data_IF_252952094424
#
_entry.id   IF_252952094424
#
_cell.length_a   1.000
_cell.length_b   1.000
_cell.length_c   1.000
_cell.angle_alpha   90.00
_cell.angle_beta   90.00
_cell.angle_gamma   90.00
#
_symmetry.space_group_name_H-M   'P 1'
#
loop_
_entity.id
_entity.type
_entity.pdbx_description
1 polymer ?
#
# COMPACT_ATOMS: atom_id res chain seq x y z
N UNK A 1 -2.47 8.45 -23.31
CA UNK A 1 -1.87 7.66 -22.87
C UNK A 1 -2.57 7.74 -21.69
N UNK A 2 -3.28 6.43 -21.04
CA UNK A 2 -4.07 7.06 -19.58
C UNK A 2 -3.38 6.43 -18.52
N UNK A 3 -2.12 7.32 -17.97
CA UNK A 3 -1.05 6.99 -16.95
C UNK A 3 -2.40 7.12 -15.36
N UNK A 4 -1.59 6.14 -14.75
CA UNK A 4 -2.41 6.09 -13.71
C UNK A 4 -1.68 7.00 -12.21
N UNK A 5 0.04 6.75 -12.37
CA UNK A 5 0.56 7.36 -11.48
C UNK A 5 1.64 7.85 -12.81
N UNK A 6 2.21 8.87 -12.12
CA UNK A 6 3.59 9.38 -12.55
C UNK A 6 4.35 10.29 -11.62
N UNK A 7 5.80 9.90 -12.02
CA UNK A 7 6.77 10.72 -11.19
C UNK A 7 7.14 11.55 -12.29
N UNK A 8 8.16 12.37 -11.57
CA UNK A 8 8.91 13.49 -11.96
C UNK A 8 10.04 14.01 -11.29
N UNK A 9 11.16 13.72 -12.11
CA UNK A 9 12.75 14.60 -11.05
C UNK A 9 12.41 13.99 -9.46
N UNK A 10 11.70 12.91 -9.58
CA UNK A 10 12.18 12.45 -8.05
C UNK A 10 13.79 12.18 -7.31
N UNK A 11 13.98 12.58 -6.10
CA UNK A 11 15.05 12.81 -5.66
C UNK A 11 15.12 11.80 -4.17
N UNK A 12 15.52 11.54 -3.52
CA UNK A 12 15.64 11.14 -2.14
C UNK A 12 16.62 10.87 -1.51
N UNK A 13 17.18 11.55 -0.48
CA UNK A 13 18.30 11.47 0.48
C UNK A 13 17.67 11.56 1.63
N UNK A 14 18.66 10.73 2.63
CA UNK A 14 18.35 10.36 4.05
C UNK A 14 19.77 11.25 4.30
N UNK A 15 19.40 11.79 5.63
CA UNK A 15 20.90 12.60 6.36
C UNK A 15 20.59 12.00 7.20
N UNK A 16 21.87 11.60 8.15
CA UNK A 16 22.22 10.81 9.27
C UNK A 16 23.82 10.36 9.14
N UNK A 17 24.34 11.86 9.98
CA UNK A 17 25.71 11.89 10.06
C UNK A 17 26.29 11.96 8.58
N UNK A 18 26.39 11.83 7.14
CA UNK A 18 26.38 11.75 5.90
C UNK A 18 25.38 11.59 5.25
N UNK A 19 24.78 12.74 4.20
CA UNK A 19 24.02 12.62 3.14
C UNK A 19 23.72 11.21 2.69
N UNK A 20 23.25 10.50 1.90
CA UNK A 20 22.62 9.16 1.10
C UNK A 20 22.17 9.45 0.52
N UNK A 21 22.22 9.90 -0.90
CA UNK A 21 21.31 10.26 -2.02
C UNK A 21 20.80 8.35 -2.50
N UNK A 22 19.48 8.47 -2.77
CA UNK A 22 18.95 6.88 -2.86
C UNK A 22 18.52 6.94 -3.85
N UNK A 23 17.41 7.80 -4.30
CA UNK A 23 17.22 8.27 -5.47
C UNK A 23 17.27 9.30 -6.32
N UNK A 24 18.08 9.51 -7.48
CA UNK A 24 18.70 10.54 -8.41
C UNK A 24 17.95 10.67 -9.64
N UNK A 25 16.87 11.94 -9.96
CA UNK A 25 16.47 12.33 -10.97
C UNK A 25 15.32 11.66 -11.66
N UNK A 26 14.45 10.40 -10.49
CA UNK A 26 13.65 9.26 -11.45
C UNK A 26 12.75 9.84 -12.10
N UNK A 27 12.48 9.65 -13.05
CA UNK A 27 11.09 9.87 -13.83
C UNK A 27 10.58 8.81 -14.63
N UNK A 28 9.58 8.72 -14.44
CA UNK A 28 8.47 7.51 -14.97
C UNK A 28 6.81 7.83 -14.94
N UNK A 29 6.13 7.00 -16.00
CA UNK A 29 4.84 7.14 -16.14
C UNK A 29 4.32 5.97 -16.07
N UNK A 30 3.49 4.97 -14.92
CA UNK A 30 2.80 4.02 -14.74
C UNK A 30 1.17 4.49 -16.02
N UNK A 31 0.50 2.79 -16.52
CA UNK A 31 -0.18 2.56 -17.57
C UNK A 31 -0.97 2.41 -16.43
N UNK A 32 -2.39 2.47 -16.53
CA UNK A 32 -3.11 1.49 -16.13
C UNK A 32 -3.68 0.25 -16.60
N UNK A 33 -4.33 -0.67 -16.01
CA UNK A 33 -4.64 -2.19 -16.14
C UNK A 33 -3.00 -2.64 -16.84
N UNK A 34 -1.49 -2.18 -16.82
CA UNK A 34 -0.07 -3.03 -16.58
C UNK A 34 0.04 -3.11 -15.76
N UNK A 35 1.10 -4.42 -15.48
CA UNK A 35 1.80 -4.55 -14.38
C UNK A 35 3.45 -4.78 -14.97
N UNK A 36 4.35 -3.91 -13.67
CA UNK A 36 5.46 -3.16 -13.85
C UNK A 36 6.20 -3.81 -12.44
N UNK A 37 7.50 -4.34 -13.45
CA UNK A 37 8.72 -5.35 -12.42
C UNK A 37 9.58 -4.13 -11.93
N UNK A 38 10.18 -3.82 -10.53
CA UNK A 38 11.49 -3.08 -10.57
C UNK A 38 12.34 -3.69 -9.88
N UNK A 39 13.53 -4.26 -10.98
CA UNK A 39 14.01 -4.86 -10.48
C UNK A 39 15.88 -4.54 -10.24
N UNK A 40 16.54 -5.19 -9.71
CA UNK A 40 17.75 -4.20 -8.98
C UNK A 40 18.74 -4.81 -7.90
N UNK A 41 20.05 -4.82 -7.69
CA UNK A 41 20.59 -5.10 -6.07
C UNK A 41 19.73 -4.76 -5.32
N UNK A 42 20.20 -5.66 -4.23
CA UNK A 42 19.65 -4.85 -2.83
C UNK A 42 20.56 -3.57 -2.13
N UNK A 43 19.65 -2.65 -1.78
CA UNK A 43 20.02 -0.98 -1.49
C UNK A 43 20.03 -0.30 -2.41
N UNK A 44 19.75 -1.04 -3.71
CA UNK A 44 19.80 0.34 -5.04
C UNK A 44 18.05 1.00 -4.88
N UNK A 45 17.79 1.01 -3.65
CA UNK A 45 16.60 2.23 -3.82
C UNK A 45 15.24 1.73 -3.62
N UNK A 46 14.75 0.16 -4.36
CA UNK A 46 13.76 -0.42 -4.87
C UNK A 46 12.37 -0.08 -3.93
N UNK A 47 12.70 -0.41 -2.48
CA UNK A 47 12.24 0.19 -1.16
C UNK A 47 11.55 1.67 -1.15
N UNK A 48 12.39 2.45 -1.05
CA UNK A 48 12.41 3.54 -1.04
C UNK A 48 11.18 4.28 -2.15
N UNK A 49 11.38 3.64 -3.71
CA UNK A 49 10.62 3.77 -4.41
C UNK A 49 9.24 3.53 -4.51
N UNK A 50 8.82 2.34 -3.74
CA UNK A 50 7.66 2.13 -3.89
C UNK A 50 6.98 2.56 -2.47
N UNK A 51 7.96 3.06 -1.60
CA UNK A 51 7.10 4.22 -0.78
C UNK A 51 6.82 5.26 -1.10
N UNK A 52 7.45 6.00 -1.56
CA UNK A 52 6.93 7.20 -2.30
C UNK A 52 5.89 6.75 -3.35
N UNK A 53 5.73 5.84 -4.29
CA UNK A 53 5.00 5.06 -4.80
C UNK A 53 3.29 5.17 -3.94
N UNK A 54 3.46 4.27 -2.78
CA UNK A 54 2.60 3.91 -2.20
C UNK A 54 2.07 5.20 -1.06
N UNK A 55 2.63 6.86 -1.45
CA UNK A 55 2.52 7.60 -0.29
C UNK A 55 3.25 7.17 1.54
N UNK A 56 3.67 6.65 1.64
CA UNK A 56 4.45 5.83 3.19
C UNK A 56 5.13 6.78 3.45
N UNK A 57 6.56 7.51 2.39
CA UNK A 57 7.37 8.46 2.41
C UNK A 57 7.24 9.89 1.36
N UNK A 58 7.78 10.52 1.60
CA UNK A 58 7.87 11.86 0.49
C UNK A 58 9.05 11.89 0.17
N UNK A 59 9.25 12.46 -1.55
CA UNK A 59 10.51 12.60 -1.94
C UNK A 59 10.83 13.88 -1.38
N UNK A 60 12.49 13.87 -1.43
CA UNK A 60 13.43 14.70 -0.77
C UNK A 60 12.81 16.04 -2.34
N UNK A 61 13.10 16.12 -3.45
CA UNK A 61 12.20 16.72 -4.26
C UNK A 61 11.72 15.60 -5.18
N UNK A 62 11.00 16.81 -6.09
CA UNK A 62 10.37 16.16 -7.41
C UNK A 62 8.92 16.28 -7.18
N UNK A 63 7.98 15.14 -8.02
CA UNK A 63 6.26 15.12 -7.88
C UNK A 63 6.06 14.11 -7.97
N UNK A 64 4.99 13.40 -7.01
CA UNK A 64 4.12 12.20 -7.68
C UNK A 64 3.05 12.91 -8.11
N UNK A 65 2.24 12.40 -9.14
CA UNK A 65 0.63 12.64 -9.55
C UNK A 65 0.54 11.17 -9.65
N UNK A 66 -1.14 11.33 -8.91
CA UNK A 66 -1.98 10.46 -9.26
C UNK A 66 -3.31 10.72 -10.06
N UNK A 67 -4.04 10.18 -11.06
CA UNK A 67 -4.69 10.48 -11.71
C UNK A 67 -4.85 11.99 -12.09
N UNK A 68 -3.65 12.39 -12.45
CA UNK A 68 -3.01 13.40 -13.02
C UNK A 68 -2.87 14.46 -12.36
N UNK A 69 -3.56 14.11 -10.88
CA UNK A 69 -3.21 14.98 -9.61
C UNK A 69 -1.99 15.17 -9.08
N UNK A 70 -1.46 16.39 -8.80
CA UNK A 70 -0.25 16.23 -7.82
C UNK A 70 -0.77 16.38 -6.26
N UNK A 71 0.30 15.38 -5.86
CA UNK A 71 0.61 15.28 -4.75
C UNK A 71 0.99 15.81 -3.53
N UNK A 72 0.17 16.70 -2.56
CA UNK A 72 0.86 17.27 -1.79
C UNK A 72 0.88 16.76 -0.54
N UNK A 73 2.58 16.13 -0.27
CA UNK A 73 2.77 15.90 0.70
C UNK A 73 2.82 16.26 2.50
N UNK A 74 2.35 17.80 2.23
CA UNK A 74 1.88 18.42 3.10
C UNK A 74 0.69 18.21 3.65
N UNK A 75 -0.54 17.98 2.82
CA UNK A 75 -1.59 18.01 3.03
C UNK A 75 -2.04 15.80 3.51
N UNK A 76 -2.04 15.92 5.06
CA UNK A 76 -1.50 14.16 5.20
C UNK A 76 -3.25 13.82 5.30
N UNK A 77 -3.98 14.78 5.48
CA UNK A 77 -5.47 13.96 5.59
C UNK A 77 -5.98 13.82 4.36
N UNK A 78 -6.09 14.69 3.20
CA UNK A 78 -6.43 14.00 1.80
C UNK A 78 -5.14 12.91 1.06
N UNK A 79 -4.05 13.34 1.66
CA UNK A 79 -3.54 11.43 1.37
C UNK A 79 -3.34 10.53 2.00
N UNK A 80 -4.15 10.44 2.98
CA UNK A 80 -4.59 9.66 3.64
C UNK A 80 -5.87 9.04 3.22
N UNK A 81 -6.58 9.69 2.37
CA UNK A 81 -8.10 9.45 1.91
C UNK A 81 -7.58 8.81 0.76
N UNK A 82 -6.27 9.27 0.00
CA UNK A 82 -5.91 9.27 -1.53
C UNK A 82 -5.63 7.31 -1.43
N UNK A 83 -4.66 7.25 -0.39
CA UNK A 83 -4.23 6.08 0.07
C UNK A 83 -4.81 5.38 0.06
N UNK A 84 -6.06 5.23 0.91
CA UNK A 84 -7.01 4.44 1.48
C UNK A 84 -7.80 3.85 0.00
N UNK A 85 -8.17 4.88 -0.91
CA UNK A 85 -8.96 4.62 -2.00
C UNK A 85 -8.21 3.90 -3.07
N UNK A 86 -7.09 4.37 -3.27
CA UNK A 86 -6.36 4.26 -4.76
C UNK A 86 -5.11 3.19 -5.25
N UNK A 87 -4.65 2.77 -3.72
CA UNK A 87 -3.11 2.06 -3.07
C UNK A 87 -3.72 0.57 -2.35
N UNK A 88 -3.14 -0.22 -2.70
CA UNK A 88 -3.36 -1.56 -2.00
C UNK A 88 -1.75 -2.00 -1.71
N UNK A 89 -1.15 -2.24 -0.47
CA UNK A 89 -0.28 -2.56 -0.46
C UNK A 89 0.10 -3.94 0.10
N UNK A 90 0.69 -4.91 -0.48
CA UNK A 90 1.07 -6.25 0.05
C UNK A 90 2.75 -6.08 0.32
N UNK A 91 2.73 -6.65 1.72
CA UNK A 91 4.35 -6.44 2.08
C UNK A 91 5.36 -7.98 1.69
N UNK A 92 5.97 -7.53 1.94
CA UNK A 92 6.91 -9.09 2.21
C UNK A 92 6.76 -9.54 2.95
N UNK A 93 6.75 -9.19 4.44
CA UNK A 93 6.52 -9.38 5.91
C UNK A 93 4.84 -9.20 6.38
N UNK A 94 3.68 -9.86 5.56
CA UNK A 94 2.27 -9.84 5.87
C UNK A 94 1.71 -8.80 6.29
N UNK A 95 2.87 -8.29 7.69
CA UNK A 95 2.38 -7.03 8.48
C UNK A 95 0.87 -7.08 8.78
N UNK A 96 0.82 -8.21 9.37
CA UNK A 96 -0.54 -8.33 9.94
C UNK A 96 -0.40 -7.55 11.67
N UNK A 97 -1.55 -7.06 11.86
CA UNK A 97 -1.72 -6.97 13.66
C UNK A 97 -1.83 -8.06 14.07
N UNK A 98 -0.92 -8.51 15.00
CA UNK A 98 -0.60 -9.10 15.67
C UNK A 98 -1.98 -9.35 16.71
N UNK A 99 -2.79 -8.73 17.34
CA UNK A 99 -3.48 -8.60 18.06
C UNK A 99 -4.69 -8.51 17.82
N UNK A 100 -5.21 -9.07 16.87
CA UNK A 100 -6.20 -8.28 15.95
C UNK A 100 -6.67 -10.15 14.87
N UNK A 101 -7.60 -10.37 14.93
CA UNK A 101 -7.85 -11.75 14.29
C UNK A 101 -8.02 -11.18 12.58
N UNK A 102 -7.93 -12.18 11.98
CA UNK A 102 -7.72 -11.91 10.38
C UNK A 102 -8.99 -10.97 9.94
N UNK A 103 -10.00 -11.58 9.91
CA UNK A 103 -11.63 -10.37 9.74
C UNK A 103 -11.11 -9.02 10.03
N UNK A 104 -10.45 -8.76 11.62
CA UNK A 104 -10.17 -7.75 12.15
C UNK A 104 -9.32 -6.53 10.94
N UNK A 105 -8.16 -7.46 11.06
CA UNK A 105 -6.89 -7.05 10.10
C UNK A 105 -7.48 -6.53 8.67
N UNK A 106 -8.54 -7.01 8.02
CA UNK A 106 -8.86 -6.40 6.59
C UNK A 106 -9.99 -5.37 6.88
N UNK A 107 -11.05 -5.72 7.84
CA UNK A 107 -11.87 -4.52 8.30
C UNK A 107 -11.65 -3.36 8.55
N UNK A 108 -10.75 -2.92 9.26
CA UNK A 108 -10.25 -1.69 9.15
C UNK A 108 -9.58 -1.35 8.41
N UNK A 109 -8.99 -1.73 7.66
CA UNK A 109 -8.82 -0.73 6.02
C UNK A 109 -9.59 -0.40 5.27
N UNK A 110 -10.94 -1.06 5.31
CA UNK A 110 -12.59 -0.77 5.09
C UNK A 110 -12.71 0.43 5.92
N UNK A 111 -12.72 0.60 7.03
CA UNK A 111 -12.98 1.60 8.08
C UNK A 111 -12.22 2.75 7.96
N UNK A 112 -11.34 2.71 7.05
CA UNK A 112 -10.44 3.81 7.23
C UNK A 112 -11.08 5.15 5.59
N UNK A 113 -12.24 4.45 5.17
CA UNK A 113 -12.59 5.17 4.12
C UNK A 113 -14.23 5.49 4.17
N UNK A 114 -14.40 4.34 5.23
CA UNK A 114 -16.57 4.06 5.68
C UNK A 114 -16.45 4.36 7.24
N UNK A 115 -16.99 5.06 8.08
CA UNK A 115 -17.76 5.03 8.85
C UNK A 115 -18.67 3.79 9.40
N UNK A 116 -18.99 3.11 8.32
CA UNK A 116 -20.09 1.98 8.86
C UNK A 116 -19.33 0.97 9.54
N UNK A 117 -19.61 0.24 10.53
CA UNK A 117 -18.65 -1.07 10.79
C UNK A 117 -19.70 -2.11 9.93
N UNK A 118 -20.67 -2.13 10.09
CA UNK A 118 -21.24 -3.32 9.76
C UNK A 118 -20.90 -3.65 8.43
N UNK A 119 -21.01 -2.86 7.51
CA UNK A 119 -20.60 -2.64 5.91
C UNK A 119 -19.92 -3.02 5.66
N UNK A 120 -18.40 -3.00 6.30
CA UNK A 120 -16.86 -2.95 6.23
C UNK A 120 -16.76 -4.29 7.11
N UNK A 121 -17.45 -4.76 8.20
CA UNK A 121 -17.19 -6.38 8.42
C UNK A 121 -17.91 -7.29 7.19
N UNK A 122 -19.21 -7.03 6.65
CA UNK A 122 -19.70 -7.61 5.63
C UNK A 122 -18.79 -7.70 4.54
N UNK A 123 -17.71 -6.72 4.31
CA UNK A 123 -17.03 -6.81 2.97
C UNK A 123 -15.60 -7.13 3.32
N UNK A 124 -15.60 -7.43 4.14
CA UNK A 124 -14.39 -7.85 4.80
C UNK A 124 -14.31 -9.80 4.91
N UNK A 125 -15.41 -10.06 5.13
CA UNK A 125 -15.93 -11.80 5.34
C UNK A 125 -16.24 -12.32 3.67
N UNK A 126 -16.47 -11.48 3.41
CA UNK A 126 -17.03 -11.85 1.86
C UNK A 126 -15.33 -11.43 0.84
N UNK A 127 -14.42 -10.70 0.93
CA UNK A 127 -13.03 -11.33 0.44
C UNK A 127 -11.93 -12.18 1.11
N UNK A 128 -12.70 -12.44 2.29
CA UNK A 128 -11.59 -13.65 2.88
C UNK A 128 -12.38 -15.11 2.08
N UNK A 129 -13.74 -14.64 2.04
CA UNK A 129 -14.34 -16.37 1.77
C UNK A 129 -13.56 -16.65 0.32
N UNK A 130 -13.93 -15.53 -0.42
CA UNK A 130 -12.84 -14.95 -1.90
C UNK A 130 -11.35 -15.53 -2.21
N UNK A 131 -11.22 -15.73 -0.87
CA UNK A 131 -9.46 -15.80 -0.44
C UNK A 131 -9.60 -17.63 -0.34
N UNK A 132 -10.87 -17.82 0.12
CA UNK A 132 -11.11 -19.27 0.54
C UNK A 132 -10.86 -20.01 2.35
N UNK A 133 -10.83 -18.33 3.38
CA UNK A 133 -10.85 -18.36 4.82
C UNK A 133 -11.40 -18.32 5.44
N UNK A 134 -12.74 -18.94 5.12
CA UNK A 134 -14.01 -18.32 5.84
C UNK A 134 -14.05 -18.97 7.25
N UNK A 135 -13.20 -19.88 7.13
CA UNK A 135 -13.07 -20.87 8.76
C UNK A 135 -11.85 -20.24 9.44
N UNK A 136 -11.53 -19.49 9.09
CA UNK A 136 -9.92 -18.56 9.81
C UNK A 136 -10.32 -17.28 9.61
N UNK A 137 -11.29 -16.27 9.89
CA UNK A 137 -12.02 -14.99 10.23
C UNK A 137 -11.41 -15.35 11.54
N UNK A 138 -11.94 -16.12 12.44
CA UNK A 138 -12.15 -15.28 13.81
C UNK A 138 -10.49 -16.17 14.48
N UNK A 139 -9.22 -16.35 13.79
CA UNK A 139 -7.63 -16.33 14.19
C UNK A 139 -7.42 -15.31 14.02
N UNK A 140 -6.14 -15.51 14.98
CA UNK A 140 -5.10 -14.39 15.46
C UNK A 140 -3.93 -14.89 13.90
N UNK A 141 -3.32 -13.90 13.57
CA UNK A 141 -2.02 -14.16 12.78
C UNK A 141 -1.13 -15.53 13.74
N UNK A 142 -0.98 -15.44 14.64
CA UNK A 142 -0.24 -16.19 15.66
C UNK A 142 -0.54 -18.15 15.11
N UNK A 143 -1.60 -17.78 15.06
CA UNK A 143 -2.72 -19.01 14.54
C UNK A 143 -2.97 -19.99 13.05
N UNK A 144 -2.08 -19.03 12.10
CA UNK A 144 -2.08 -18.77 10.50
C UNK A 144 -1.22 -19.59 10.10
N UNK A 145 -0.95 -20.29 9.10
CA UNK A 145 0.76 -20.62 8.42
C UNK A 145 0.28 -19.44 7.27
N UNK A 146 2.13 -19.41 6.80
CA UNK A 146 2.65 -17.97 6.34
C UNK A 146 1.26 -17.73 4.98
N UNK A 147 0.92 -18.60 4.34
CA UNK A 147 0.03 -18.76 3.07
C UNK A 147 -1.10 -18.03 3.86
N UNK A 148 -1.62 -18.87 4.48
CA UNK A 148 -3.10 -17.99 5.12
C UNK A 148 -2.61 -16.41 5.30
N UNK A 149 -1.80 -15.89 5.96
CA UNK A 149 -1.02 -14.89 6.64
C UNK A 149 -1.58 -14.05 5.85
N UNK A 150 -0.49 -14.42 4.62
CA UNK A 150 -0.30 -13.55 2.76
C UNK A 150 -1.83 -13.39 1.99
N UNK A 151 -2.00 -14.74 2.13
CA UNK A 151 -4.01 -14.47 1.79
C UNK A 151 -4.54 -13.13 2.33
N UNK A 152 -4.52 -13.16 3.85
CA UNK A 152 -5.48 -12.15 4.50
C UNK A 152 -4.74 -10.93 4.23
N UNK A 153 -3.22 -10.82 3.90
CA UNK A 153 -2.87 -9.41 3.73
C UNK A 153 -3.02 -9.05 2.10
N UNK A 154 -3.16 -10.10 1.54
CA UNK A 154 -4.09 -9.51 -0.03
C UNK A 154 -5.69 -8.96 -0.18
N UNK A 155 -6.22 -9.53 0.90
CA UNK A 155 -7.33 -9.06 1.38
C UNK A 155 -7.62 -7.89 1.82
N UNK A 156 -6.66 -7.82 2.67
CA UNK A 156 -6.57 -6.13 3.26
C UNK A 156 -6.28 -5.72 2.01
N UNK A 157 -5.35 -5.95 1.45
CA UNK A 157 -4.85 -4.61 -0.01
C UNK A 157 -6.07 -4.30 -0.72
N UNK A 158 -6.71 -5.55 -1.42
CA UNK A 158 -8.00 -5.35 -2.09
C UNK A 158 -9.07 -4.79 -1.61
N UNK A 159 -9.87 -4.81 -0.27
CA UNK A 159 -11.02 -4.67 0.24
C UNK A 159 -11.66 -3.37 -0.31
N UNK A 160 -10.66 -2.47 -0.87
CA UNK A 160 -11.08 -0.99 -0.86
C UNK A 160 -10.88 -0.77 -2.81
N UNK A 161 -11.59 -2.15 -3.20
CA UNK A 161 -10.73 -1.99 -4.48
C UNK A 161 -9.74 -0.63 -5.09
N UNK A 162 -8.69 -0.53 -4.52
CA UNK A 162 -7.36 0.22 -5.11
C UNK A 162 -7.41 0.10 -6.16
#
# INVERSE_FOLDING_TARGET
>A
MNNIISIKKIYKSFSNNKKINVLKKINHSFIKGRIYSLMGPSGSGKSTLLNILSMIDRPTTGSLLIDNNIIDFNDNINNDKIRSKKIGIIYQQNNLLPDFTALENVYFAALAISNNKKNSVQKAKNIIKEMGLSSREHHYPSELSGGEMQRIAMARALINEP
#
